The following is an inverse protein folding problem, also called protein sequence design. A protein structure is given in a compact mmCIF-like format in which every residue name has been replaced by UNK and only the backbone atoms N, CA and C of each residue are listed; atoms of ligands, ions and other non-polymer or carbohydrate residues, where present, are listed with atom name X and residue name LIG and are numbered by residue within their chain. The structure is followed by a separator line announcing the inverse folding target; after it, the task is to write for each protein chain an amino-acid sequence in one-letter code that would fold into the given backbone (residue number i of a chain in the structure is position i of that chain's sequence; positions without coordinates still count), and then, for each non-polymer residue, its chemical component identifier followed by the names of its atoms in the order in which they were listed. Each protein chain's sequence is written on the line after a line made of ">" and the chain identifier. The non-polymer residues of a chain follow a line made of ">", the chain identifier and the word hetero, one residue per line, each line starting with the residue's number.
data_IF_747920073475
#
_entry.id   IF_747920073475
#
_cell.length_a   1.000
_cell.length_b   1.000
_cell.length_c   1.000
_cell.angle_alpha   90.00
_cell.angle_beta   90.00
_cell.angle_gamma   90.00
#
_symmetry.space_group_name_H-M   'P 1'
#
loop_
_entity.id
_entity.type
_entity.pdbx_description
1 polymer ?
#
# COMPACT_ATOMS: atom_id res chain seq x y z
N UNK A 1 9.30 -35.30 -17.42
CA UNK A 1 8.60 -33.91 -17.18
C UNK A 1 8.30 -33.63 -15.72
N UNK A 2 8.99 -32.68 -15.53
CA UNK A 2 8.95 -32.38 -13.89
C UNK A 2 7.85 -31.77 -13.82
N UNK A 3 6.79 -31.76 -13.08
CA UNK A 3 5.24 -30.73 -12.90
C UNK A 3 5.76 -30.00 -11.48
N UNK A 4 6.42 -28.73 -11.97
CA UNK A 4 6.75 -27.89 -10.74
C UNK A 4 5.42 -27.60 -10.03
N UNK A 5 5.70 -27.93 -8.62
CA UNK A 5 4.16 -27.18 -7.74
C UNK A 5 3.71 -26.07 -8.22
N UNK A 6 2.67 -25.52 -8.53
CA UNK A 6 1.58 -24.56 -8.67
C UNK A 6 2.06 -23.02 -7.96
N UNK A 7 3.24 -22.35 -8.54
CA UNK A 7 3.82 -20.80 -8.07
C UNK A 7 3.00 -20.39 -6.82
N UNK A 8 3.10 -20.20 -5.50
CA UNK A 8 2.38 -19.23 -5.00
C UNK A 8 2.37 -17.61 -5.36
N UNK A 9 2.75 -17.41 -6.82
CA UNK A 9 3.30 -16.34 -6.84
C UNK A 9 2.12 -15.63 -7.71
N UNK A 10 2.07 -14.05 -7.51
CA UNK A 10 1.37 -13.19 -8.04
C UNK A 10 2.12 -12.75 -9.12
N UNK A 11 1.64 -12.87 -10.53
CA UNK A 11 2.64 -12.59 -11.32
C UNK A 11 2.34 -11.48 -12.35
N UNK A 12 3.09 -11.35 -13.38
CA UNK A 12 2.80 -9.85 -14.09
C UNK A 12 2.50 -8.32 -13.46
N UNK A 13 3.36 -8.14 -12.29
CA UNK A 13 3.85 -7.42 -11.40
C UNK A 13 4.80 -6.09 -12.18
N UNK A 14 5.57 -6.64 -12.85
CA UNK A 14 6.57 -5.56 -14.12
C UNK A 14 5.47 -4.46 -14.53
N UNK A 15 6.37 -3.28 -14.26
CA UNK A 15 5.27 -1.72 -14.50
C UNK A 15 3.70 -1.61 -14.12
N UNK A 16 3.57 -2.69 -13.00
CA UNK A 16 2.11 -2.05 -12.40
C UNK A 16 2.25 -0.96 -11.41
N UNK A 17 1.44 -0.22 -11.47
CA UNK A 17 1.07 1.42 -11.34
C UNK A 17 1.03 1.17 -9.77
N UNK A 18 1.66 1.74 -8.55
CA UNK A 18 1.03 1.60 -7.72
C UNK A 18 1.57 3.48 -6.82
N UNK A 19 0.88 3.94 -5.33
CA UNK A 19 1.20 4.71 -4.13
C UNK A 19 1.02 4.08 -3.01
N UNK A 20 1.52 4.87 -2.40
CA UNK A 20 1.56 4.39 -0.80
C UNK A 20 1.66 5.20 0.16
N UNK A 21 0.51 5.73 1.23
CA UNK A 21 0.53 6.20 2.32
C UNK A 21 1.05 5.92 3.37
N UNK A 22 2.31 6.39 4.55
CA UNK A 22 3.18 5.96 4.92
C UNK A 22 2.47 7.12 6.32
N UNK A 23 1.96 6.38 7.41
CA UNK A 23 1.31 6.80 8.49
C UNK A 23 2.67 6.58 9.74
N UNK A 24 3.22 7.25 10.65
CA UNK A 24 3.87 7.70 11.38
C UNK A 24 3.46 7.50 12.71
N UNK A 25 3.14 6.90 13.38
CA UNK A 25 2.65 6.80 15.23
C UNK A 25 3.95 6.90 16.35
N UNK A 26 3.87 7.79 17.34
CA UNK A 26 4.18 7.01 18.38
C UNK A 26 2.92 6.22 19.80
N UNK A 27 3.36 5.32 19.95
CA UNK A 27 3.23 4.28 20.87
C UNK A 27 3.82 3.48 21.31
N UNK A 28 3.13 4.03 22.82
CA UNK A 28 4.03 3.03 24.12
C UNK A 28 6.02 3.16 23.56
N UNK A 29 6.19 4.94 23.48
CA UNK A 29 7.94 4.86 23.31
C UNK A 29 8.13 4.54 21.99
N UNK A 30 7.48 3.75 21.06
CA UNK A 30 7.84 3.51 19.77
C UNK A 30 7.48 4.05 18.68
N UNK A 31 8.00 4.14 18.01
CA UNK A 31 7.44 4.47 16.19
C UNK A 31 6.74 3.33 15.37
N UNK A 32 5.88 3.70 14.99
CA UNK A 32 4.98 2.56 14.57
C UNK A 32 4.76 3.12 13.19
N UNK A 33 5.06 2.52 12.05
CA UNK A 33 4.06 2.56 10.57
C UNK A 33 3.28 2.08 10.22
N UNK A 34 2.10 2.61 9.49
CA UNK A 34 1.02 2.17 9.14
C UNK A 34 1.27 2.14 7.50
N UNK A 35 1.36 0.93 6.58
CA UNK A 35 1.67 1.72 5.25
C UNK A 35 0.24 0.89 4.32
N UNK A 36 -0.24 1.99 3.87
CA UNK A 36 -1.32 1.77 3.28
C UNK A 36 -0.94 1.95 1.27
N UNK A 37 -1.93 1.03 0.38
CA UNK A 37 -1.28 0.65 -0.80
C UNK A 37 -2.09 0.57 -1.37
N UNK A 38 -1.93 0.93 -2.60
CA UNK A 38 -3.14 0.94 -3.79
C UNK A 38 -2.97 -0.77 -4.57
N UNK A 39 -2.09 -1.48 -4.33
CA UNK A 39 -1.29 -2.71 -4.79
C UNK A 39 -2.39 -3.75 -5.00
N UNK A 40 -2.55 -4.23 -6.36
CA UNK A 40 -3.99 -4.76 -6.45
C UNK A 40 -5.11 -4.81 -6.18
N UNK A 41 -5.32 -3.58 -5.89
CA UNK A 41 -7.13 -2.57 -5.62
C UNK A 41 -7.36 -1.66 -6.95
N UNK A 42 -6.42 -0.98 -6.87
CA UNK A 42 -6.39 0.27 -8.20
C UNK A 42 -4.93 0.62 -8.88
N UNK A 43 -4.86 1.16 -9.69
CA UNK A 43 -3.61 1.67 -10.35
C UNK A 43 -3.27 2.58 -9.89
N UNK A 44 -3.64 3.49 -8.88
CA UNK A 44 -3.39 4.63 -8.15
C UNK A 44 -3.59 6.14 -8.65
N UNK A 45 -4.85 6.49 -9.42
CA UNK A 45 -5.11 6.85 -10.25
C UNK A 45 -4.91 8.91 -10.29
N UNK A 46 -3.96 9.22 -11.19
CA UNK A 46 -3.27 10.42 -10.91
C UNK A 46 -3.63 11.86 -10.41
N UNK A 47 -5.50 12.06 -10.80
CA UNK A 47 -6.49 13.04 -10.51
C UNK A 47 -6.37 12.45 -8.99
N UNK A 48 -7.10 11.66 -8.36
CA UNK A 48 -7.17 11.12 -7.06
C UNK A 48 -5.98 11.49 -6.46
N UNK A 49 -4.71 10.42 -7.21
CA UNK A 49 -3.38 11.34 -6.03
C UNK A 49 -3.20 12.17 -5.81
N UNK A 50 -3.33 13.20 -6.72
CA UNK A 50 -3.01 14.77 -6.70
C UNK A 50 -3.72 15.49 -6.16
N UNK A 51 -4.79 14.98 -5.65
CA UNK A 51 -6.01 15.63 -4.26
C UNK A 51 -5.08 15.34 -2.64
N UNK A 52 -4.28 13.78 -2.73
CA UNK A 52 -3.57 13.97 -1.18
C UNK A 52 -2.95 14.82 -0.23
N UNK A 53 -3.36 15.28 0.56
CA UNK A 53 -2.52 16.45 1.75
C UNK A 53 -2.04 15.48 2.44
N UNK A 54 -1.15 15.31 2.58
CA UNK A 54 -0.05 14.54 3.97
C UNK A 54 -0.34 14.92 5.42
N UNK A 55 -0.86 16.33 5.22
CA UNK A 55 -0.68 16.92 6.67
C UNK A 55 -2.04 16.62 6.89
N UNK A 56 -3.21 17.00 6.06
CA UNK A 56 -4.50 16.66 6.41
C UNK A 56 -4.75 14.81 7.10
N UNK A 57 -4.00 14.29 6.12
CA UNK A 57 -4.16 12.97 6.70
C UNK A 57 -3.33 12.37 8.05
N UNK A 58 -2.19 13.26 8.23
CA UNK A 58 -1.80 12.98 9.66
C UNK A 58 -2.85 13.17 10.77
N UNK A 59 -3.05 15.17 10.30
CA UNK A 59 -4.23 15.48 11.03
C UNK A 59 -5.62 14.36 11.34
N UNK A 60 -6.10 13.75 10.52
CA UNK A 60 -6.89 13.04 10.43
C UNK A 60 -6.81 11.82 11.36
N UNK A 61 -5.65 11.11 11.18
CA UNK A 61 -5.41 9.75 11.55
C UNK A 61 -4.54 9.56 12.66
N UNK A 62 -4.16 10.67 13.55
CA UNK A 62 -3.60 11.08 14.45
C UNK A 62 -2.42 10.62 14.41
N UNK A 63 -1.74 11.24 13.51
CA UNK A 63 -0.03 10.71 12.82
C UNK A 63 0.72 11.45 13.25
N UNK A 64 1.49 11.22 13.85
CA UNK A 64 2.85 12.24 13.87
C UNK A 64 3.55 12.65 12.68
N UNK A 65 3.65 11.94 11.32
CA UNK A 65 3.66 12.43 9.93
C UNK A 65 3.06 11.26 8.80
N UNK A 66 2.75 12.01 7.90
CA UNK A 66 2.60 11.10 6.89
C UNK A 66 3.40 11.20 5.75
N UNK A 67 4.05 10.32 4.64
CA UNK A 67 4.19 10.52 3.76
C UNK A 67 3.53 9.75 2.65
N UNK A 68 3.55 10.59 1.55
CA UNK A 68 2.84 9.85 0.32
C UNK A 68 4.50 9.56 -0.77
N UNK A 69 4.28 8.12 -1.16
CA UNK A 69 4.85 6.94 -1.90
C UNK A 69 4.41 6.70 -3.23
N UNK A 70 4.62 7.37 -3.80
CA UNK A 70 3.54 7.36 -4.95
C UNK A 70 3.64 8.67 -6.22
N UNK A 71 3.08 8.07 -7.19
CA UNK A 71 2.87 7.29 -8.01
C UNK A 71 4.13 6.50 -8.76
N UNK A 72 4.26 5.22 -8.17
CA UNK A 72 5.46 4.69 -8.97
C UNK A 72 5.01 3.14 -9.73
N UNK A 73 6.30 2.93 -10.27
CA UNK A 73 5.89 1.28 -11.19
C UNK A 73 6.84 0.23 -10.63
N UNK A 74 6.24 -0.81 -10.17
CA UNK A 74 7.20 -1.85 -9.79
C UNK A 74 8.08 -2.22 -10.75
N UNK A 75 9.43 -2.88 -10.24
CA UNK A 75 10.13 -3.46 -11.45
C UNK A 75 10.54 -4.72 -10.84
N UNK A 76 9.27 -5.39 -9.94
CA UNK A 76 9.36 -6.98 -9.80
C UNK A 76 8.64 -7.55 -11.14
N UNK A 77 8.86 -8.83 -11.10
CA UNK A 77 8.23 -9.55 -12.23
C UNK A 77 6.67 -10.66 -11.52
N UNK A 78 6.68 -10.92 -10.16
CA UNK A 78 6.04 -10.98 -9.51
C UNK A 78 6.08 -11.31 -7.75
N UNK A 79 5.17 -11.58 -6.99
CA UNK A 79 5.18 -11.38 -5.76
C UNK A 79 4.95 -12.97 -4.92
N UNK A 80 5.26 -13.52 -3.87
CA UNK A 80 4.78 -14.39 -2.64
C UNK A 80 3.63 -14.13 -2.13
N UNK A 81 2.98 -15.21 -2.50
CA UNK A 81 1.93 -15.15 -1.05
C UNK A 81 2.26 -14.81 0.18
N UNK A 82 1.47 -13.92 1.30
CA UNK A 82 1.77 -13.85 2.58
C UNK A 82 1.05 -15.53 3.24
N UNK A 83 1.23 -15.82 3.95
CA UNK A 83 1.58 -17.33 4.53
C UNK A 83 0.28 -16.90 5.66
N UNK A 84 0.12 -15.74 5.99
CA UNK A 84 -1.12 -15.65 7.21
C UNK A 84 -2.34 -14.26 6.75
N UNK A 85 -3.62 -15.16 6.39
CA UNK A 85 -4.59 -14.05 6.30
C UNK A 85 -4.64 -13.23 7.66
N UNK A 86 -4.52 -12.08 7.10
CA UNK A 86 -5.01 -10.45 7.99
C UNK A 86 -5.95 -10.15 7.09
N UNK A 87 -7.34 -10.02 8.16
CA UNK A 87 -8.62 -9.19 7.53
C UNK A 87 -7.87 -8.04 6.84
N UNK A 88 -8.23 -7.20 5.52
CA UNK A 88 -7.68 -6.41 4.74
C UNK A 88 -8.39 -5.01 5.51
N UNK A 89 -7.70 -4.34 5.83
CA UNK A 89 -7.60 -2.76 6.68
C UNK A 89 -8.21 -2.22 5.54
N UNK A 90 -9.10 -1.54 4.84
CA UNK A 90 -9.51 -0.85 4.19
C UNK A 90 -9.33 0.19 4.33
N UNK A 91 -9.02 1.69 3.69
CA UNK A 91 -9.29 2.78 3.72
C UNK A 91 -9.47 3.74 3.05
N UNK A 92 -10.42 4.97 2.55
CA UNK A 92 -10.51 5.73 1.72
C UNK A 92 -9.34 7.47 1.96
N UNK A 93 -8.72 7.38 1.33
CA UNK A 93 -7.81 8.63 1.11
C UNK A 93 -8.56 9.71 -0.10
N UNK A 94 -9.40 10.78 0.64
CA UNK A 94 -10.14 11.67 -0.49
C UNK A 94 -10.80 11.01 -1.90
N UNK A 95 -11.56 9.58 -1.77
CA UNK A 95 -11.83 8.78 -3.10
C UNK A 95 -11.00 7.54 -3.42
N UNK A 96 -9.60 7.88 -2.93
CA UNK A 96 -8.55 6.78 -3.36
C UNK A 96 -8.22 5.45 -2.32
N UNK A 97 -9.55 5.08 -2.69
CA UNK A 97 -9.57 3.61 -1.93
C UNK A 97 -8.09 2.89 -1.60
N UNK A 98 -7.96 2.47 -0.57
CA UNK A 98 -6.27 1.83 -0.32
C UNK A 98 -6.21 1.01 0.97
N UNK A 99 -5.49 -0.64 1.11
CA UNK A 99 -5.43 -1.25 1.87
C UNK A 99 -4.36 -0.97 2.61
N UNK A 100 -4.46 -1.43 4.05
CA UNK A 100 -2.95 -1.64 4.81
C UNK A 100 -2.60 -3.28 4.43
N UNK A 101 -0.77 -2.81 4.44
CA UNK A 101 0.53 -3.75 3.83
C UNK A 101 1.15 -3.91 4.90
N UNK A 102 1.22 -2.81 5.54
CA UNK A 102 2.82 -3.32 6.76
C UNK A 102 1.78 -2.38 7.68
#
# INVERSE_FOLDING_TARGET
>A
MSTSAPQRLIDNMRNVRYGEVLAVFARDNKLEAEVYGTQMINDCPDELWKTLDAAAIASEMSALAVKLNGPRYWVLDGLGTKVAFVEPVMRDFNGLMMRRIA
#
